data_IF_925091754561
#
_entry.id   IF_925091754561
#
_cell.length_a   1.000
_cell.length_b   1.000
_cell.length_c   1.000
_cell.angle_alpha   90.00
_cell.angle_beta   90.00
_cell.angle_gamma   90.00
#
_symmetry.space_group_name_H-M   'P 1'
#
loop_
_entity.id
_entity.type
_entity.pdbx_description
1 polymer ?
#
# COMPACT_ATOMS: atom_id res chain seq x y z
N UNK A 1 -26.77 11.06 42.99
CA UNK A 1 -27.80 10.07 43.22
C UNK A 1 -27.45 8.58 42.34
N UNK A 2 -27.56 8.06 43.10
CA UNK A 2 -27.25 6.22 43.06
C UNK A 2 -27.53 5.91 42.25
N UNK A 3 -27.77 4.77 41.08
CA UNK A 3 -29.08 3.99 40.61
C UNK A 3 -29.06 2.61 41.39
N UNK A 4 -30.33 2.42 41.66
CA UNK A 4 -30.80 1.10 42.89
C UNK A 4 -30.28 -0.18 41.95
N UNK A 5 -29.99 -0.91 42.87
CA UNK A 5 -29.92 -2.34 42.62
C UNK A 5 -30.89 -2.99 43.72
N UNK A 6 -31.40 -3.15 42.33
CA UNK A 6 -32.90 -4.35 42.67
C UNK A 6 -32.09 -5.70 43.04
N UNK A 7 -32.10 -6.20 44.00
CA UNK A 7 -32.02 -7.66 44.38
C UNK A 7 -33.30 -8.44 44.46
N UNK A 8 -33.81 -9.49 43.47
CA UNK A 8 -34.81 -10.53 43.63
C UNK A 8 -34.12 -11.42 43.86
N UNK A 9 -34.21 -11.86 45.44
CA UNK A 9 -33.89 -13.34 45.87
C UNK A 9 -35.03 -13.88 46.05
N UNK A 10 -35.16 -14.97 45.27
CA UNK A 10 -36.26 -16.16 45.81
C UNK A 10 -34.88 -17.58 44.55
N UNK A 11 -34.40 -18.38 45.31
CA UNK A 11 -34.96 -19.58 46.18
C UNK A 11 -34.15 -20.20 45.15
N UNK A 12 -33.54 -20.86 45.83
CA UNK A 12 -33.01 -22.62 45.36
C UNK A 12 -31.56 -22.26 44.46
N UNK A 13 -30.56 -23.06 44.99
CA UNK A 13 -29.17 -22.94 44.48
C UNK A 13 -29.26 -24.38 43.74
N UNK A 14 -28.54 -24.69 42.38
CA UNK A 14 -27.97 -25.29 41.49
C UNK A 14 -27.32 -24.41 40.65
N UNK A 15 -26.46 -25.11 40.60
CA UNK A 15 -24.66 -24.67 39.82
C UNK A 15 -24.86 -23.97 38.49
N UNK A 16 -24.84 -21.85 38.21
CA UNK A 16 -24.65 -21.51 36.75
C UNK A 16 -24.35 -20.26 37.45
N UNK A 17 -23.01 -20.38 37.48
CA UNK A 17 -22.06 -18.85 37.37
C UNK A 17 -21.91 -19.07 35.99
N UNK A 18 -22.58 -18.82 34.93
CA UNK A 18 -22.56 -18.21 33.69
C UNK A 18 -22.06 -16.94 34.01
N UNK A 19 -20.44 -16.67 33.95
CA UNK A 19 -19.81 -15.46 34.10
C UNK A 19 -20.16 -14.62 32.74
N UNK A 20 -20.02 -13.24 32.74
CA UNK A 20 -21.05 -12.11 32.37
C UNK A 20 -19.73 -12.13 30.70
N UNK A 21 -18.90 -13.23 30.49
CA UNK A 21 -18.04 -13.82 29.85
C UNK A 21 -18.40 -14.56 28.10
N UNK A 22 -19.76 -14.85 28.54
CA UNK A 22 -20.18 -15.90 27.94
C UNK A 22 -21.46 -14.54 26.63
N UNK A 23 -21.64 -13.46 26.55
CA UNK A 23 -22.37 -12.68 25.78
C UNK A 23 -21.61 -12.27 25.02
N UNK A 24 -20.22 -12.15 24.45
CA UNK A 24 -19.45 -11.68 23.65
C UNK A 24 -18.60 -12.81 22.57
N UNK A 25 -20.46 -13.58 22.04
CA UNK A 25 -20.09 -14.69 20.99
C UNK A 25 -20.09 -13.25 20.03
N UNK A 26 -19.16 -13.06 19.01
CA UNK A 26 -18.92 -11.80 18.10
C UNK A 26 -20.71 -12.31 17.32
N UNK A 27 -21.33 -11.58 16.71
CA UNK A 27 -22.36 -12.27 15.67
C UNK A 27 -21.58 -12.74 14.45
N UNK A 28 -21.90 -13.97 14.59
CA UNK A 28 -21.70 -15.01 13.38
C UNK A 28 -22.34 -14.40 12.04
N UNK A 29 -23.46 -13.87 12.30
CA UNK A 29 -24.41 -13.37 10.72
C UNK A 29 -23.43 -12.25 10.09
N UNK A 30 -22.79 -11.60 10.71
CA UNK A 30 -21.80 -10.54 9.80
C UNK A 30 -20.99 -11.27 8.92
N UNK A 31 -20.59 -12.59 9.73
CA UNK A 31 -19.25 -13.45 8.89
C UNK A 31 -20.21 -14.09 7.97
N UNK A 32 -21.17 -14.18 7.91
CA UNK A 32 -21.62 -15.41 6.78
C UNK A 32 -22.94 -14.49 5.48
N UNK A 33 -23.33 -13.54 6.10
CA UNK A 33 -24.03 -12.80 5.41
C UNK A 33 -23.73 -12.30 3.72
N UNK A 34 -23.79 -12.27 2.84
CA UNK A 34 -23.83 -12.44 1.47
C UNK A 34 -23.58 -11.08 1.24
N UNK A 35 -22.88 -10.22 -0.03
CA UNK A 35 -23.33 -8.59 -0.04
C UNK A 35 -24.56 -8.55 -0.75
N UNK A 36 -25.24 -9.15 -1.28
CA UNK A 36 -26.67 -8.53 -1.30
C UNK A 36 -27.62 -9.02 -0.01
N UNK A 37 -27.47 -9.68 0.75
CA UNK A 37 -28.16 -9.69 2.25
C UNK A 37 -28.00 -8.40 2.61
N UNK A 38 -26.69 -7.87 2.97
CA UNK A 38 -26.32 -6.56 3.25
C UNK A 38 -27.11 -5.49 2.86
N UNK A 39 -26.96 -5.58 1.64
CA UNK A 39 -27.52 -4.21 0.50
C UNK A 39 -29.00 -4.22 0.42
N UNK A 40 -29.61 -5.56 0.98
CA UNK A 40 -31.02 -5.90 0.68
C UNK A 40 -31.65 -4.89 2.41
N UNK A 41 -30.81 -5.21 3.55
CA UNK A 41 -30.99 -4.84 4.96
C UNK A 41 -30.70 -3.35 4.87
N UNK A 42 -29.33 -2.99 4.45
CA UNK A 42 -28.44 -1.20 4.42
C UNK A 42 -29.85 -0.68 3.58
N UNK A 43 -30.22 -1.24 2.43
CA UNK A 43 -31.42 -0.16 1.56
C UNK A 43 -32.71 -0.31 1.77
N UNK A 44 -32.82 -1.41 2.37
CA UNK A 44 -34.62 -1.61 3.04
C UNK A 44 -34.78 -2.12 1.70
N UNK A 45 -34.27 -2.84 0.56
CA UNK A 45 -34.91 -3.22 -0.92
C UNK A 45 -34.81 -4.95 -0.53
N UNK A 46 -35.89 -5.10 -1.65
CA UNK A 46 -35.94 -7.04 -2.07
C UNK A 46 -34.90 -7.59 -2.41
N UNK A 47 -34.33 -8.59 -1.70
CA UNK A 47 -33.53 -9.42 -1.62
C UNK A 47 -33.05 -9.42 -3.22
N UNK A 48 -34.37 -10.15 -3.90
CA UNK A 48 -34.46 -10.58 -5.60
C UNK A 48 -33.81 -9.04 -6.15
N UNK A 49 -33.64 -7.89 -5.83
CA UNK A 49 -33.44 -6.39 -6.55
C UNK A 49 -32.08 -6.51 -6.42
N UNK A 50 -31.86 -6.60 -5.07
CA UNK A 50 -30.57 -6.74 -4.78
C UNK A 50 -29.43 -7.60 -5.21
N UNK A 51 -29.91 -8.54 -5.31
CA UNK A 51 -28.98 -9.74 -6.22
C UNK A 51 -29.08 -9.14 -7.56
N UNK A 52 -29.62 -8.68 -7.82
CA UNK A 52 -29.55 -7.84 -9.81
C UNK A 52 -29.04 -6.69 -9.87
N UNK A 53 -28.82 -5.90 -8.79
CA UNK A 53 -28.03 -5.05 -8.62
C UNK A 53 -26.23 -5.54 -8.55
N UNK A 54 -26.24 -6.63 -7.54
CA UNK A 54 -24.84 -7.06 -7.51
C UNK A 54 -24.44 -7.54 -8.57
N UNK A 55 -25.12 -8.52 -9.27
CA UNK A 55 -25.00 -9.15 -10.41
C UNK A 55 -24.24 -8.01 -11.43
N UNK A 56 -25.22 -7.25 -11.29
CA UNK A 56 -24.73 -6.23 -12.36
C UNK A 56 -23.48 -5.22 -12.32
N UNK A 57 -23.36 -4.72 -11.23
CA UNK A 57 -22.19 -4.28 -10.64
C UNK A 57 -21.30 -4.75 -10.61
N UNK A 58 -21.09 -6.44 -10.47
CA UNK A 58 -20.10 -7.57 -10.46
C UNK A 58 -19.20 -7.49 -12.17
N UNK A 59 -20.59 -7.86 -12.76
CA UNK A 59 -20.17 -7.27 -14.82
C UNK A 59 -19.69 -6.41 -15.25
N UNK A 60 -20.30 -4.94 -14.10
CA UNK A 60 -19.40 -3.87 -15.05
C UNK A 60 -18.03 -3.36 -14.41
N UNK A 61 -17.78 -4.15 -13.10
CA UNK A 61 -16.65 -4.23 -12.52
C UNK A 61 -15.55 -5.30 -13.56
N UNK A 62 -16.38 -6.16 -13.95
CA UNK A 62 -15.41 -7.36 -14.34
C UNK A 62 -15.00 -6.53 -15.85
N UNK A 63 -16.08 -5.82 -16.63
CA UNK A 63 -16.00 -5.41 -17.75
C UNK A 63 -14.61 -4.13 -17.65
N UNK A 64 -14.88 -3.21 -16.53
CA UNK A 64 -14.00 -2.13 -16.05
C UNK A 64 -12.28 -2.66 -15.97
N UNK A 65 -12.64 -3.43 -14.98
CA UNK A 65 -11.16 -4.07 -14.58
C UNK A 65 -10.49 -4.77 -16.22
N UNK A 66 -11.25 -5.47 -16.94
CA UNK A 66 -10.56 -5.91 -18.34
C UNK A 66 -9.98 -4.13 -19.30
N UNK A 67 -11.44 -3.21 -19.16
CA UNK A 67 -10.25 -2.45 -20.03
C UNK A 67 -9.62 -1.65 -19.08
N UNK A 68 -9.30 -1.87 -18.12
CA UNK A 68 -8.10 -1.16 -17.31
C UNK A 68 -7.11 -2.08 -17.50
N UNK A 69 -7.07 -2.75 -17.38
CA UNK A 69 -6.02 -4.08 -18.15
C UNK A 69 -5.50 -3.92 -18.91
N UNK A 70 -5.67 -3.94 -20.13
CA UNK A 70 -5.69 -3.52 -21.44
C UNK A 70 -5.39 -2.26 -21.62
N UNK A 71 -5.83 -1.14 -21.19
CA UNK A 71 -5.09 -0.14 -21.48
C UNK A 71 -3.83 0.34 -20.88
N UNK A 72 -3.65 -0.08 -19.27
CA UNK A 72 -2.14 -0.26 -18.59
C UNK A 72 -0.78 -1.35 -19.32
N UNK A 73 -1.54 -2.49 -19.88
CA UNK A 73 -1.23 -3.43 -20.69
C UNK A 73 -0.03 -2.65 -21.87
N UNK A 74 -1.06 -1.86 -22.78
CA UNK A 74 -0.83 -1.16 -23.85
C UNK A 74 0.48 0.33 -24.08
N UNK A 75 -0.20 0.87 -22.22
CA UNK A 75 1.20 1.42 -21.85
C UNK A 75 2.40 0.56 -22.09
N UNK A 76 2.60 -0.45 -21.13
CA UNK A 76 3.63 -1.04 -21.08
C UNK A 76 4.34 -1.21 -22.12
N UNK A 77 3.12 -2.09 -23.43
CA UNK A 77 3.86 -2.50 -24.22
C UNK A 77 4.33 -1.39 -25.39
N UNK A 78 3.89 -0.06 -25.37
CA UNK A 78 3.95 0.85 -26.27
C UNK A 78 5.28 1.72 -25.88
N UNK A 79 6.04 1.55 -24.79
CA UNK A 79 7.07 1.88 -23.80
C UNK A 79 8.37 0.80 -24.56
N UNK A 80 7.57 -0.60 -24.49
CA UNK A 80 8.84 -1.55 -24.96
C UNK A 80 9.18 -1.71 -26.30
N UNK A 81 8.06 -1.19 -27.23
CA UNK A 81 8.36 -1.14 -28.27
C UNK A 81 8.91 0.11 -29.02
N UNK A 82 9.02 0.68 -28.32
CA UNK A 82 9.53 1.87 -28.69
C UNK A 82 11.33 1.56 -29.27
N UNK A 83 11.32 2.39 -30.78
CA UNK A 83 13.03 2.30 -31.21
C UNK A 83 13.99 2.02 -29.96
N UNK A 84 13.91 3.61 -29.50
CA UNK A 84 15.31 4.30 -28.86
C UNK A 84 15.31 3.53 -27.53
N UNK A 85 16.18 3.40 -27.23
CA UNK A 85 16.90 2.53 -25.64
C UNK A 85 17.14 1.33 -25.88
N UNK A 86 17.50 1.35 -24.99
CA UNK A 86 17.98 -0.34 -24.47
C UNK A 86 16.58 -1.72 -24.16
N UNK A 87 16.49 -2.11 -24.54
CA UNK A 87 14.67 -3.11 -24.64
C UNK A 87 15.45 -4.02 -23.03
N UNK A 88 16.65 -4.90 -22.82
CA UNK A 88 16.99 -5.07 -22.15
C UNK A 88 16.88 -4.23 -20.42
N UNK A 89 17.58 -2.98 -20.46
CA UNK A 89 17.62 -2.26 -19.56
C UNK A 89 16.08 -1.41 -18.96
N UNK A 90 15.10 -1.61 -20.29
CA UNK A 90 13.73 -1.24 -19.97
C UNK A 90 12.72 -2.50 -19.50
N UNK A 91 13.00 -3.33 -19.66
CA UNK A 91 12.13 -4.58 -19.00
C UNK A 91 13.23 -4.85 -17.25
N UNK A 92 14.32 -5.19 -17.32
CA UNK A 92 14.65 -5.20 -16.30
C UNK A 92 14.21 -3.59 -14.79
N UNK A 93 14.19 -2.76 -15.80
CA UNK A 93 13.37 -1.32 -14.78
C UNK A 93 12.33 -1.71 -14.46
N UNK A 94 11.78 -2.29 -15.35
CA UNK A 94 10.17 -3.18 -15.00
C UNK A 94 10.27 -3.90 -14.02
N UNK A 95 11.20 -4.83 -14.13
CA UNK A 95 11.15 -5.59 -12.96
C UNK A 95 11.64 -5.19 -11.81
N UNK A 96 12.56 -4.61 -11.58
CA UNK A 96 12.87 -3.37 -10.44
C UNK A 96 11.27 -3.00 -9.87
N UNK A 97 10.66 -2.47 -10.16
CA UNK A 97 9.68 -1.20 -10.32
C UNK A 97 8.35 -2.33 -9.26
N UNK A 98 8.41 -3.25 -10.13
CA UNK A 98 7.57 -4.16 -9.57
C UNK A 98 8.16 -5.33 -8.11
N UNK A 99 9.40 -5.23 -8.21
CA UNK A 99 10.22 -6.04 -7.02
C UNK A 99 10.08 -7.91 -7.35
N UNK A 100 10.13 -8.00 -8.85
CA UNK A 100 9.74 -9.33 -9.15
C UNK A 100 11.56 -9.55 -9.42
N UNK A 101 12.39 -8.35 -9.67
CA UNK A 101 14.00 -8.79 -9.99
C UNK A 101 14.53 -9.77 -8.46
N UNK A 102 13.98 -9.21 -7.38
CA UNK A 102 14.02 -9.59 -6.47
C UNK A 102 13.47 -11.23 -6.23
N UNK A 103 11.96 -11.07 -6.15
CA UNK A 103 11.52 -12.49 -5.56
C UNK A 103 11.35 -13.66 -7.18
N UNK A 104 11.57 -13.36 -8.24
CA UNK A 104 11.29 -14.33 -9.51
C UNK A 104 12.81 -14.44 -10.02
N UNK A 105 14.07 -13.57 -9.91
CA UNK A 105 15.27 -13.98 -10.58
C UNK A 105 16.53 -13.79 -8.98
N UNK A 106 16.17 -14.23 -7.98
CA UNK A 106 16.94 -13.59 -6.95
C UNK A 106 18.19 -12.45 -7.13
N UNK A 107 17.92 -11.71 -8.31
CA UNK A 107 18.84 -10.53 -8.73
C UNK A 107 18.50 -9.05 -7.01
N UNK A 108 19.29 -9.32 -6.59
CA UNK A 108 19.29 -8.12 -5.03
C UNK A 108 19.82 -6.97 -5.65
N UNK A 109 20.24 -6.88 -6.46
CA UNK A 109 20.97 -5.35 -7.21
C UNK A 109 21.02 -4.78 -8.69
N UNK A 110 20.58 -4.24 -8.74
CA UNK A 110 20.80 -3.26 -10.28
C UNK A 110 22.73 -2.90 -10.81
N UNK A 111 23.13 -3.35 -9.83
CA UNK A 111 24.53 -3.20 -9.69
C UNK A 111 25.15 -4.88 -10.46
N UNK A 112 24.44 -6.00 -10.12
CA UNK A 112 24.75 -7.27 -10.35
C UNK A 112 24.03 -7.87 -11.86
N UNK A 113 22.72 -6.83 -12.10
CA UNK A 113 22.17 -6.76 -13.47
C UNK A 113 22.94 -6.18 -14.55
N UNK A 114 23.47 -5.04 -14.31
CA UNK A 114 24.44 -3.89 -14.93
C UNK A 114 25.56 -4.88 -15.96
N UNK A 115 26.56 -5.38 -14.73
CA UNK A 115 27.39 -6.46 -14.71
C UNK A 115 27.28 -7.38 -15.93
N UNK A 116 25.94 -8.17 -15.47
CA UNK A 116 25.31 -8.90 -16.56
C UNK A 116 25.18 -8.79 -18.10
N UNK A 117 24.25 -7.55 -18.06
CA UNK A 117 23.81 -7.18 -19.03
C UNK A 117 24.74 -6.29 -20.01
N UNK A 118 25.65 -5.66 -19.63
CA UNK A 118 26.90 -4.70 -19.49
C UNK A 118 28.51 -5.19 -19.15
N UNK A 119 28.93 -6.55 -19.79
CA UNK A 119 30.12 -6.85 -19.12
C UNK A 119 31.33 -5.88 -19.63
N UNK A 120 32.34 -5.90 -19.25
CA UNK A 120 33.58 -5.14 -19.49
C UNK A 120 34.13 -4.97 -21.03
N UNK A 121 34.54 -4.33 -21.26
CA UNK A 121 34.76 -3.45 -22.76
C UNK A 121 33.14 -3.54 -23.42
N UNK A 122 31.85 -3.20 -22.93
CA UNK A 122 30.93 -3.32 -23.60
C UNK A 122 30.51 -1.50 -23.55
N UNK A 123 30.08 -0.76 -24.44
CA UNK A 123 30.16 0.39 -25.06
C UNK A 123 29.32 1.38 -24.05
N UNK A 124 28.16 0.56 -23.70
CA UNK A 124 26.99 0.91 -22.50
C UNK A 124 27.50 0.58 -20.90
N UNK A 125 28.33 -0.21 -20.66
CA UNK A 125 29.43 -0.42 -19.43
C UNK A 125 29.17 0.54 -18.14
N UNK A 126 29.97 2.02 -18.09
CA UNK A 126 29.73 3.17 -18.08
C UNK A 126 28.98 3.67 -17.32
N UNK A 127 27.63 3.81 -18.26
CA UNK A 127 26.42 4.14 -17.72
C UNK A 127 25.34 2.82 -17.51
N UNK A 128 25.58 1.90 -17.57
CA UNK A 128 25.05 1.03 -17.80
C UNK A 128 24.02 0.57 -16.19
N UNK A 129 24.24 1.33 -14.95
CA UNK A 129 23.74 1.40 -13.67
C UNK A 129 22.94 2.54 -13.84
N UNK A 130 23.26 3.72 -14.35
CA UNK A 130 22.59 5.04 -14.60
C UNK A 130 21.09 4.82 -15.62
N UNK A 131 21.42 3.73 -16.52
CA UNK A 131 20.80 3.42 -17.24
C UNK A 131 19.33 2.41 -17.00
N UNK A 132 19.61 1.29 -16.04
CA UNK A 132 19.01 0.60 -15.31
C UNK A 132 17.97 1.49 -14.46
N UNK A 133 18.28 2.38 -13.90
CA UNK A 133 17.98 3.56 -12.71
C UNK A 133 17.10 4.50 -12.87
N UNK A 134 17.40 5.09 -14.71
CA UNK A 134 16.53 5.59 -15.31
C UNK A 134 15.25 5.26 -15.96
N UNK A 135 15.25 4.15 -16.64
CA UNK A 135 13.84 2.76 -16.36
C UNK A 135 12.89 2.83 -15.42
N UNK A 136 13.64 2.30 -14.66
CA UNK A 136 13.16 2.38 -12.99
C UNK A 136 12.58 3.15 -12.61
N UNK A 137 13.10 4.18 -12.63
CA UNK A 137 12.30 5.81 -12.15
C UNK A 137 10.35 6.09 -12.94
N UNK A 138 11.43 6.07 -14.25
CA UNK A 138 10.87 5.87 -15.32
C UNK A 138 9.24 4.99 -14.99
N UNK A 139 8.98 3.61 -14.66
CA UNK A 139 8.41 2.76 -14.28
C UNK A 139 7.64 3.33 -12.98
N UNK A 140 8.65 3.55 -12.15
CA UNK A 140 7.49 4.40 -10.72
C UNK A 140 7.04 5.26 -11.11
N UNK A 141 7.02 6.12 -12.20
CA UNK A 141 6.49 7.39 -12.50
C UNK A 141 4.76 6.83 -13.16
N UNK A 142 5.30 6.03 -13.98
CA UNK A 142 4.04 5.60 -15.30
C UNK A 142 3.15 4.18 -13.93
N UNK A 143 3.72 3.92 -13.10
CA UNK A 143 2.56 3.16 -12.71
C UNK A 143 2.10 3.42 -11.20
N UNK A 144 1.03 2.95 -10.90
CA UNK A 144 0.20 3.09 -9.94
C UNK A 144 0.99 3.02 -8.30
N UNK A 145 0.70 3.88 -7.80
CA UNK A 145 1.40 3.83 -6.27
C UNK A 145 1.07 2.22 -5.61
N UNK A 146 -0.01 2.13 -5.74
CA UNK A 146 -0.74 0.71 -5.06
C UNK A 146 0.25 -0.85 -5.60
N UNK A 147 0.89 -0.97 -6.83
CA UNK A 147 1.78 -1.65 -7.14
C UNK A 147 2.99 -1.39 -7.20
N UNK A 148 3.47 -0.41 -6.76
CA UNK A 148 5.59 -0.38 -6.57
C UNK A 148 5.52 -1.09 -5.47
N UNK A 149 6.40 -1.86 -5.91
CA UNK A 149 6.81 -2.02 -4.38
C UNK A 149 8.46 -1.21 -4.08
N UNK A 150 8.40 -0.79 -3.23
CA UNK A 150 9.66 0.03 -2.93
C UNK A 150 10.68 -0.84 -2.19
N UNK A 151 11.80 -0.86 -3.31
CA UNK A 151 12.78 -1.16 -2.97
C UNK A 151 14.19 -1.11 -2.02
N UNK A 152 13.19 -0.24 -0.85
CA UNK A 152 13.69 0.00 0.49
C UNK A 152 12.77 -0.96 1.72
N UNK A 153 13.83 -1.21 1.98
CA UNK A 153 13.36 -2.61 3.50
C UNK A 153 12.47 -2.31 4.33
N UNK A 154 11.54 -3.21 4.37
CA UNK A 154 10.10 -2.67 5.24
C UNK A 154 10.01 -1.80 6.32
N UNK A 155 11.34 -1.54 7.20
CA UNK A 155 12.10 -0.85 7.81
C UNK A 155 11.78 0.42 7.51
N UNK A 156 13.00 0.72 6.30
CA UNK A 156 13.13 2.03 5.35
C UNK A 156 11.59 2.22 4.90
N UNK A 157 10.54 1.57 4.24
CA UNK A 157 9.48 1.70 3.86
C UNK A 157 8.68 2.69 5.22
N UNK A 158 8.25 1.88 6.36
CA UNK A 158 8.01 2.24 7.36
C UNK A 158 8.07 3.63 7.94
N UNK A 159 9.85 4.22 7.62
CA UNK A 159 10.58 5.47 8.21
C UNK A 159 9.69 6.19 6.97
N UNK A 160 10.06 5.93 5.39
CA UNK A 160 9.34 7.17 4.68
C UNK A 160 7.53 7.19 5.06
N UNK A 161 6.67 6.31 5.45
CA UNK A 161 5.44 6.05 5.47
C UNK A 161 4.96 7.30 6.57
N UNK A 162 5.67 6.92 7.88
CA UNK A 162 5.99 8.07 8.65
C UNK A 162 6.89 9.44 8.63
N UNK A 163 7.35 9.44 7.86
CA UNK A 163 8.00 10.20 7.45
C UNK A 163 7.00 11.25 6.84
N UNK A 164 5.88 11.00 5.79
CA UNK A 164 5.22 11.29 4.86
C UNK A 164 4.13 11.83 5.24
N UNK A 165 3.41 10.87 6.63
CA UNK A 165 2.50 11.30 7.26
C UNK A 165 2.37 12.46 8.08
N UNK A 166 4.00 12.67 9.22
CA UNK A 166 4.25 13.48 9.56
C UNK A 166 4.22 14.80 8.74
N UNK A 167 4.93 14.35 7.83
CA UNK A 167 4.77 16.09 6.37
C UNK A 167 3.39 16.24 6.11
N UNK A 168 2.58 15.67 6.17
CA UNK A 168 1.11 15.81 5.76
C UNK A 168 0.58 16.66 6.81
N UNK A 169 0.62 15.85 7.93
CA UNK A 169 0.45 16.78 9.67
C UNK A 169 0.89 17.77 9.75
N UNK A 170 2.33 17.95 9.69
CA UNK A 170 2.81 19.11 10.20
C UNK A 170 3.16 20.25 9.17
N UNK A 171 2.69 19.98 7.89
CA UNK A 171 2.89 20.93 6.59
C UNK A 171 3.97 21.65 6.23
N UNK A 172 5.42 20.95 7.08
CA UNK A 172 6.35 21.56 7.22
C UNK A 172 7.32 20.67 6.02
N UNK A 173 7.54 21.60 5.01
CA UNK A 173 8.65 21.60 4.05
C UNK A 173 10.11 20.93 4.89
N UNK A 174 11.22 20.50 3.78
CA UNK A 174 12.50 19.83 4.30
C UNK A 174 13.14 21.30 4.96
N UNK A 175 12.96 22.60 4.27
CA UNK A 175 13.82 22.99 4.24
C UNK A 175 13.22 23.96 5.65
N UNK A 176 11.89 24.07 6.32
CA UNK A 176 11.96 24.45 7.73
C UNK A 176 12.00 24.14 8.85
N UNK A 177 12.06 22.76 8.42
CA UNK A 177 12.89 21.77 9.27
C UNK A 177 14.41 22.14 9.73
N UNK A 178 14.99 22.45 8.88
CA UNK A 178 16.02 22.50 8.57
C UNK A 178 16.71 24.37 9.24
N UNK A 179 16.02 25.17 8.96
CA UNK A 179 15.91 26.20 9.28
C UNK A 179 15.40 26.31 11.20
N UNK A 180 14.67 25.48 11.82
CA UNK A 180 14.03 25.21 13.47
C UNK A 180 15.32 24.38 13.60
N UNK A 181 15.84 23.51 13.49
CA UNK A 181 17.10 22.99 13.76
C UNK A 181 18.36 23.71 14.04
N UNK A 182 18.77 24.88 12.70
CA UNK A 182 19.54 26.44 12.60
C UNK A 182 19.22 27.43 13.88
N UNK A 183 18.23 27.54 14.02
CA UNK A 183 17.05 28.62 15.61
C UNK A 183 17.53 28.01 16.68
N UNK A 184 17.51 26.51 16.88
CA UNK A 184 17.79 25.93 18.22
C UNK A 184 19.05 25.73 18.82
N UNK A 185 20.29 26.09 18.04
CA UNK A 185 21.52 26.33 18.63
C UNK A 185 22.22 27.85 18.60
N UNK A 186 21.11 28.92 18.54
CA UNK A 186 21.61 30.14 19.17
C UNK A 186 21.10 30.62 20.33
N UNK A 187 21.48 30.23 21.41
CA UNK A 187 21.50 31.06 22.00
C UNK A 187 22.55 31.32 23.35
N UNK A 188 23.79 31.72 22.83
CA UNK A 188 24.87 32.42 23.55
C UNK A 188 24.50 33.71 24.36
N UNK A 189 23.79 33.43 25.63
CA UNK A 189 23.63 34.88 26.31
C UNK A 189 23.87 34.14 27.60
N UNK A 190 24.35 34.64 28.29
CA UNK A 190 24.43 34.42 30.18
C UNK A 190 26.35 33.83 30.59
N UNK A 191 27.30 34.34 30.16
CA UNK A 191 27.48 35.92 30.94
C UNK A 191 26.86 35.95 32.30
N UNK A 192 27.66 35.48 33.54
CA UNK A 192 28.38 36.45 34.54
C UNK A 192 29.46 35.72 34.94
N UNK A 193 30.82 36.47 34.86
CA UNK A 193 31.10 37.36 35.40
C UNK A 193 31.85 37.16 37.13
#
# INVERSE_FOLDING_TARGET
MKPGIFAYVNGDSVDGCRTVHEAFVPDMAELTDKPHEIMAENFGIPLAAAARIQAWHDAEMAGAWQERFVHDFAKIMSVLLQPNGDMAAKVWGLAFSFGLASRMNGVQSMAAVARRLFPKGHPKEARSRALLSHYKRFWDNALPSTVRIFGKSPEACAKYSAARIAFVETGLTRAERETDQAGSLRDPSGRDA
#
